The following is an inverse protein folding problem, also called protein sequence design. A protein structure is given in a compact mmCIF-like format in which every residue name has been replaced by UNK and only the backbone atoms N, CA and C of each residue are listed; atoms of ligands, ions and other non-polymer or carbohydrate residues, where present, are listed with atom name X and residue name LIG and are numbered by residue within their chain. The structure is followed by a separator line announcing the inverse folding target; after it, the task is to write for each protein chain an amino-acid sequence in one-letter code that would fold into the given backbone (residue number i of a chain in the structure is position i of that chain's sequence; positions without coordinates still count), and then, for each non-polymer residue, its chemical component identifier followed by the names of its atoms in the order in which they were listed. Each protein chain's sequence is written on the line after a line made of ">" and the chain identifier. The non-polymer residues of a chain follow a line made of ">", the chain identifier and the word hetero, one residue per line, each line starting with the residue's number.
data_IF_382421094826
#
_entry.id   IF_382421094826
#
_cell.length_a   1.000
_cell.length_b   1.000
_cell.length_c   1.000
_cell.angle_alpha   90.00
_cell.angle_beta   90.00
_cell.angle_gamma   90.00
#
_symmetry.space_group_name_H-M   'P 1'
#
loop_
_entity.id
_entity.type
_entity.pdbx_description
1 polymer ?
#
# COMPACT_ATOMS: atom_id res chain seq x y z
N UNK A 1 2.42 -0.93 35.55
CA UNK A 1 3.22 -1.02 34.47
C UNK A 1 2.14 -2.01 33.71
N UNK A 2 0.85 -1.78 32.93
CA UNK A 2 0.54 -3.14 32.70
C UNK A 2 0.89 -3.29 31.55
N UNK A 3 1.27 -4.35 30.86
CA UNK A 3 1.80 -4.89 29.69
C UNK A 3 0.42 -5.18 28.72
N UNK A 4 0.53 -3.82 27.88
CA UNK A 4 -0.71 -4.21 26.79
C UNK A 4 -0.25 -5.09 26.11
N UNK A 5 0.15 -6.08 26.37
CA UNK A 5 0.19 -7.11 25.09
C UNK A 5 -1.30 -7.23 23.91
N UNK A 6 -0.57 -6.32 22.82
CA UNK A 6 -1.60 -6.41 21.77
C UNK A 6 -2.13 -8.03 21.24
N UNK A 7 -3.41 -8.05 21.26
CA UNK A 7 -3.99 -9.99 20.36
C UNK A 7 -2.48 -9.54 19.28
N UNK A 8 -2.26 -10.83 18.88
CA UNK A 8 -1.88 -11.11 17.26
C UNK A 8 -2.52 -10.44 15.88
N UNK A 9 -3.89 -10.97 16.05
CA UNK A 9 -4.76 -10.43 15.28
C UNK A 9 -5.43 -8.88 15.10
N UNK A 10 -4.66 -8.14 16.28
CA UNK A 10 -4.69 -7.21 16.14
C UNK A 10 -4.03 -6.33 15.19
N UNK A 11 -5.13 -4.65 14.25
CA UNK A 11 -3.88 -3.99 13.58
C UNK A 11 -2.57 -3.12 13.77
N UNK A 12 -2.70 -3.15 14.75
CA UNK A 12 -1.83 -2.62 15.86
C UNK A 12 -0.87 -3.42 15.86
N UNK A 13 -1.21 -4.90 15.99
CA UNK A 13 0.34 -5.52 16.44
C UNK A 13 1.37 -5.44 14.89
N UNK A 14 2.63 -5.33 15.24
CA UNK A 14 3.68 -5.84 14.22
C UNK A 14 4.02 -7.10 14.86
N UNK A 15 4.29 -8.21 14.15
CA UNK A 15 5.04 -9.50 13.61
C UNK A 15 6.56 -9.88 13.81
N UNK A 16 7.40 -10.42 14.74
CA UNK A 16 8.81 -10.24 14.87
C UNK A 16 9.52 -10.03 13.64
N UNK A 17 8.60 -11.35 12.41
CA UNK A 17 9.21 -11.32 10.95
C UNK A 17 8.67 -10.04 10.24
N UNK A 18 8.20 -9.43 10.27
CA UNK A 18 7.39 -8.15 9.56
C UNK A 18 8.65 -6.45 9.76
N UNK A 19 9.26 -7.05 8.84
CA UNK A 19 10.40 -5.77 8.62
C UNK A 19 10.41 -5.36 7.27
N UNK A 20 11.34 -4.33 6.83
CA UNK A 20 11.21 -3.30 5.73
C UNK A 20 11.60 -4.21 4.62
N UNK A 21 12.04 -4.73 4.33
CA UNK A 21 12.16 -5.84 3.39
C UNK A 21 11.74 -6.80 2.87
N UNK A 22 10.43 -7.10 3.66
CA UNK A 22 9.24 -8.14 3.14
C UNK A 22 8.53 -7.46 2.21
N UNK A 23 8.95 -7.41 0.81
CA UNK A 23 8.44 -6.73 -0.10
C UNK A 23 6.45 -7.16 0.02
N UNK A 24 5.76 -6.36 -0.56
CA UNK A 24 4.74 -6.49 -0.71
C UNK A 24 4.07 -6.84 -2.20
N UNK A 25 4.92 -7.00 -2.87
CA UNK A 25 5.20 -7.40 -4.53
C UNK A 25 6.10 -8.06 -4.81
N UNK A 26 6.58 -8.77 -5.95
CA UNK A 26 7.57 -9.58 -6.78
C UNK A 26 8.33 -8.64 -7.77
N UNK A 27 7.17 -7.56 -8.66
CA UNK A 27 6.88 -6.66 -9.27
C UNK A 27 7.21 -5.22 -9.43
N UNK A 28 7.79 -4.29 -9.15
CA UNK A 28 7.81 -2.78 -8.66
C UNK A 28 6.53 -2.50 -9.78
N UNK A 29 5.91 -1.18 -8.75
CA UNK A 29 5.21 -0.39 -9.44
C UNK A 29 5.95 0.49 -10.46
N UNK A 30 5.69 0.21 -12.09
CA UNK A 30 6.56 1.07 -13.31
C UNK A 30 5.77 1.72 -13.97
N UNK A 31 4.29 1.73 -13.50
CA UNK A 31 3.26 3.15 -14.21
C UNK A 31 2.47 2.34 -15.12
N UNK A 32 2.92 1.26 -15.60
CA UNK A 32 2.32 -0.16 -16.74
C UNK A 32 1.25 -1.05 -15.54
N UNK A 33 2.03 -1.42 -14.94
CA UNK A 33 1.39 -2.89 -14.12
C UNK A 33 0.49 -2.20 -12.64
N UNK A 34 -0.19 -0.92 -12.79
CA UNK A 34 -0.82 -0.86 -11.34
C UNK A 34 -2.00 -1.96 -10.99
N UNK A 35 -3.03 -2.35 -11.79
CA UNK A 35 -3.91 -3.08 -11.65
C UNK A 35 -3.17 -4.69 -10.97
N UNK A 36 -2.04 -5.05 -11.13
CA UNK A 36 -1.60 -6.17 -10.75
C UNK A 36 -0.98 -6.19 -9.40
N UNK A 37 0.04 -4.91 -9.36
CA UNK A 37 0.47 -4.24 -8.82
C UNK A 37 -0.51 -4.29 -7.55
N UNK A 38 -1.36 -3.55 -7.59
CA UNK A 38 -2.62 -3.26 -6.33
C UNK A 38 -3.28 -3.99 -5.80
N UNK A 39 -3.14 -5.34 -6.50
CA UNK A 39 -3.56 -6.67 -5.96
C UNK A 39 -2.78 -7.43 -5.32
N UNK A 40 -1.64 -7.34 -5.94
CA UNK A 40 -0.32 -8.20 -4.82
C UNK A 40 -0.73 -7.22 -3.61
N UNK A 41 -0.16 -6.22 -3.54
CA UNK A 41 -0.09 -4.97 -2.28
C UNK A 41 -1.16 -5.33 -1.37
N UNK A 42 -2.61 -5.68 -1.92
CA UNK A 42 -3.56 -5.99 -1.18
C UNK A 42 -3.82 -7.32 -0.73
N UNK A 43 -3.35 -8.50 -1.24
CA UNK A 43 -3.37 -9.61 -0.78
C UNK A 43 -2.05 -9.98 0.37
N UNK A 44 -0.62 -9.05 0.05
CA UNK A 44 0.22 -9.40 1.20
C UNK A 44 0.07 -8.39 2.80
N UNK A 45 -0.77 -7.14 2.24
CA UNK A 45 -1.32 -6.40 3.56
C UNK A 45 -2.22 -7.10 4.44
N UNK A 46 -3.39 -7.56 3.43
CA UNK A 46 -4.57 -8.48 4.18
C UNK A 46 -4.05 -9.56 5.21
N UNK A 47 -2.85 -10.68 4.37
CA UNK A 47 -2.35 -11.38 5.10
C UNK A 47 -1.47 -11.02 6.30
N UNK A 48 -1.15 -9.82 6.80
CA UNK A 48 -0.59 -8.94 7.30
C UNK A 48 -1.33 -8.08 8.72
N UNK A 49 -2.62 -7.99 8.18
CA UNK A 49 -3.66 -7.20 9.15
C UNK A 49 -3.62 -6.27 8.92
N UNK A 50 -2.96 -5.78 7.82
CA UNK A 50 -2.79 -3.89 8.06
C UNK A 50 -3.12 -3.16 6.48
N UNK A 51 -4.55 -3.91 6.05
CA UNK A 51 -5.22 -3.11 4.96
C UNK A 51 -5.66 -2.36 5.49
N UNK A 52 -5.90 -1.78 6.68
CA UNK A 52 -7.07 -0.51 7.20
C UNK A 52 -6.06 0.20 7.10
N UNK A 53 -4.68 0.69 7.23
CA UNK A 53 -3.71 1.52 6.95
C UNK A 53 -3.64 2.03 5.70
N UNK A 54 -4.31 1.87 4.33
CA UNK A 54 -4.03 2.03 3.29
C UNK A 54 -6.03 2.48 3.08
N UNK A 55 -6.69 1.75 3.73
CA UNK A 55 -8.09 2.40 3.06
C UNK A 55 -8.28 3.54 4.24
N UNK A 56 -8.08 4.12 4.90
CA UNK A 56 -8.22 4.45 6.39
C UNK A 56 -9.46 3.92 7.24
N UNK A 57 -9.47 2.54 7.04
CA UNK A 57 -10.47 1.64 7.88
C UNK A 57 -10.03 1.83 9.79
N UNK A 58 -8.59 2.11 9.55
CA UNK A 58 -7.81 2.48 11.17
C UNK A 58 -7.36 4.08 11.24
N UNK A 59 -8.24 5.01 11.71
CA UNK A 59 -7.65 6.88 11.06
C UNK A 59 -6.54 6.60 12.55
N UNK A 60 -5.57 7.78 12.53
CA UNK A 60 -4.77 8.23 13.23
C UNK A 60 -5.52 8.35 14.33
N UNK A 61 -5.11 8.07 15.45
CA UNK A 61 -5.18 8.09 16.58
C UNK A 61 -4.64 9.62 17.68
N UNK A 62 -5.66 9.84 18.41
CA UNK A 62 -4.86 11.41 19.08
C UNK A 62 -3.52 11.15 19.48
N UNK A 63 -2.85 12.50 19.74
CA UNK A 63 -1.48 12.47 20.08
C UNK A 63 -1.44 11.57 21.68
N UNK A 64 -2.47 12.04 22.35
CA UNK A 64 -2.80 11.32 23.68
C UNK A 64 -2.78 9.89 23.81
N UNK A 65 -3.52 9.54 23.26
CA UNK A 65 -3.53 7.98 22.89
C UNK A 65 -2.83 7.03 23.27
N UNK A 66 -2.85 6.05 23.83
CA UNK A 66 -1.93 5.01 23.89
C UNK A 66 -1.62 4.18 23.04
N UNK A 67 -3.17 4.43 21.78
CA UNK A 67 -2.31 3.76 20.78
C UNK A 67 -1.87 4.13 19.71
N UNK A 68 -1.34 5.76 19.87
CA UNK A 68 -0.59 6.43 19.01
C UNK A 68 0.80 5.91 18.20
N UNK A 69 1.67 5.59 19.33
CA UNK A 69 2.76 5.15 18.87
C UNK A 69 2.84 3.74 18.67
N UNK A 70 1.60 3.14 18.59
CA UNK A 70 1.66 1.59 17.88
C UNK A 70 1.19 1.74 16.15
N UNK A 71 0.53 2.74 16.46
CA UNK A 71 0.10 3.35 15.06
C UNK A 71 1.02 3.74 14.44
N UNK A 72 1.77 5.05 14.67
CA UNK A 72 2.90 5.42 14.08
C UNK A 72 4.12 4.46 13.57
N UNK A 73 4.44 3.03 14.38
CA UNK A 73 4.88 2.20 14.11
C UNK A 73 4.31 1.46 12.63
N UNK A 74 2.96 1.10 12.93
CA UNK A 74 2.82 -0.09 11.74
C UNK A 74 2.43 0.86 10.59
N UNK A 75 1.91 2.54 10.68
CA UNK A 75 2.36 3.00 9.45
C UNK A 75 3.35 3.54 8.47
N UNK A 76 4.74 3.35 9.45
CA UNK A 76 5.81 3.85 9.41
C UNK A 76 6.66 2.67 8.25
N UNK A 77 5.96 1.24 8.80
CA UNK A 77 6.12 0.01 8.59
C UNK A 77 5.31 -0.31 6.87
N UNK A 78 4.23 0.19 6.86
CA UNK A 78 3.22 -0.25 5.62
C UNK A 78 3.70 1.03 4.80
N UNK A 79 4.61 2.05 5.01
CA UNK A 79 5.04 3.03 4.12
C UNK A 79 6.41 2.62 3.79
N UNK A 80 7.09 2.08 4.36
CA UNK A 80 8.48 1.07 4.09
C UNK A 80 8.12 0.13 2.72
N UNK A 81 7.15 -0.47 2.99
CA UNK A 81 6.89 -2.04 2.69
C UNK A 81 6.23 -0.95 0.76
N UNK A 82 5.96 -0.08 1.11
CA UNK A 82 5.08 0.93 -0.25
C UNK A 82 6.24 1.47 -1.17
N UNK A 83 7.04 1.94 -0.24
CA UNK A 83 8.70 2.32 -0.91
C UNK A 83 8.98 1.84 -1.67
N UNK A 84 9.48 0.60 -0.93
CA UNK A 84 10.12 -0.74 -1.35
C UNK A 84 9.02 -1.25 -2.94
N UNK A 85 7.67 -1.22 -3.14
CA UNK A 85 7.50 -1.73 -3.49
C UNK A 85 7.00 -1.12 -5.10
N UNK A 86 7.58 0.13 -4.95
CA UNK A 86 7.38 0.79 -6.27
C UNK A 86 9.09 1.10 -6.78
N UNK A 87 9.16 1.81 -8.08
CA UNK A 87 10.37 2.19 -9.00
C UNK A 87 10.69 3.20 -8.46
N UNK A 88 12.44 3.99 -8.22
CA UNK A 88 12.91 4.25 -7.50
C UNK A 88 11.93 6.02 -8.10
N UNK A 89 11.63 6.61 -9.12
CA UNK A 89 11.33 7.48 -9.57
C UNK A 89 9.98 7.54 -9.13
N UNK A 90 9.28 6.74 -8.88
CA UNK A 90 7.71 6.72 -7.71
C UNK A 90 8.03 7.31 -6.81
N UNK A 91 9.10 6.29 -6.10
CA UNK A 91 9.67 6.64 -4.53
C UNK A 91 10.00 7.79 -4.09
N UNK A 92 10.76 8.35 -5.14
CA UNK A 92 11.17 9.66 -4.41
C UNK A 92 10.11 10.55 -4.42
N UNK A 93 8.65 10.50 -5.65
CA UNK A 93 8.01 11.53 -4.94
C UNK A 93 6.81 11.25 -4.30
N UNK A 94 6.63 10.26 -3.35
CA UNK A 94 6.24 9.48 -2.61
C UNK A 94 6.81 9.42 -0.96
N UNK A 95 8.32 9.63 -0.96
CA UNK A 95 8.84 9.48 0.19
C UNK A 95 8.51 10.49 1.74
N UNK A 96 8.15 11.73 1.09
CA UNK A 96 7.82 12.66 2.37
C UNK A 96 6.41 12.49 2.79
N UNK A 97 5.45 11.82 1.87
CA UNK A 97 3.98 11.85 2.33
C UNK A 97 3.87 10.77 4.08
N UNK A 98 3.11 11.88 4.69
CA UNK A 98 3.51 11.22 6.03
C UNK A 98 2.43 9.90 6.36
N UNK A 99 2.06 9.19 5.57
CA UNK A 99 0.34 8.16 5.47
C UNK A 99 1.02 7.47 4.52
N UNK A 100 0.60 6.07 4.86
CA UNK A 100 0.02 4.88 4.01
C UNK A 100 -1.07 5.47 3.30
N UNK A 101 -1.97 5.96 3.87
CA UNK A 101 -3.06 5.91 3.08
C UNK A 101 -3.32 6.93 2.11
N UNK A 102 -2.15 8.04 2.65
CA UNK A 102 -1.82 9.49 1.58
C UNK A 102 -1.27 8.82 0.32
N UNK A 103 -0.11 7.93 0.39
CA UNK A 103 0.51 7.56 -0.36
C UNK A 103 -0.24 6.39 -1.20
N UNK A 104 -1.17 5.46 -0.89
CA UNK A 104 -2.17 4.50 -1.64
C UNK A 104 -2.98 5.78 -2.09
N UNK A 105 -3.78 6.33 -1.95
CA UNK A 105 -4.81 7.35 -2.65
C UNK A 105 -4.08 8.60 -4.05
N UNK A 106 -2.48 8.33 -3.61
CA UNK A 106 -2.13 9.33 -4.99
C UNK A 106 -1.58 8.12 -5.84
N UNK A 107 -1.16 7.16 -5.21
CA UNK A 107 -0.46 6.06 -6.47
C UNK A 107 -1.70 5.44 -7.09
N UNK A 108 -3.18 5.89 -6.29
CA UNK A 108 -4.18 5.24 -7.18
C UNK A 108 -4.81 6.22 -8.12
N UNK A 109 -4.98 7.53 -7.74
CA UNK A 109 -4.78 8.16 -8.32
C UNK A 109 -4.41 8.47 -9.57
N UNK A 110 -3.04 8.18 -9.72
CA UNK A 110 -1.76 8.72 -10.87
C UNK A 110 -2.10 7.11 -11.57
N UNK A 111 -2.53 6.11 -11.64
CA UNK A 111 -2.03 5.13 -12.05
C UNK A 111 -3.23 4.44 -12.15
N UNK A 112 -4.13 4.36 -11.39
CA UNK A 112 -5.86 3.45 -12.14
C UNK A 112 -6.77 4.33 -13.56
N UNK A 113 -6.42 5.68 -13.49
CA UNK A 113 -6.64 6.03 -15.07
C UNK A 113 -5.74 5.51 -16.26
N UNK A 114 -4.43 5.24 -16.10
CA UNK A 114 -3.31 5.10 -17.50
C UNK A 114 -3.99 3.79 -17.77
N UNK A 115 -4.46 2.52 -16.91
CA UNK A 115 -4.64 1.02 -17.60
C UNK A 115 -6.25 1.60 -18.15
N UNK A 116 -7.15 1.88 -17.84
CA UNK A 116 -8.61 2.01 -18.53
C UNK A 116 -8.52 2.29 -19.65
N UNK A 117 -7.76 3.74 -20.18
CA UNK A 117 -8.02 3.63 -21.42
C UNK A 117 -6.61 3.29 -22.29
N UNK A 118 -5.80 2.48 -21.99
CA UNK A 118 -4.84 1.40 -23.02
C UNK A 118 -5.43 0.25 -23.27
N UNK A 119 -6.21 -0.45 -21.95
CA UNK A 119 -7.29 -1.79 -21.95
C UNK A 119 -8.20 -1.48 -23.37
N UNK A 120 -9.00 -0.46 -22.97
CA UNK A 120 -9.57 0.12 -24.41
C UNK A 120 -9.44 0.14 -25.22
N UNK A 121 -8.34 0.96 -25.70
CA UNK A 121 -7.52 1.12 -26.90
C UNK A 121 -6.98 0.31 -27.38
N UNK A 122 -6.06 -0.93 -26.79
CA UNK A 122 -5.91 -2.43 -27.63
C UNK A 122 -7.24 -3.48 -27.74
N UNK A 123 -8.46 -3.54 -26.60
CA UNK A 123 -9.66 -3.77 -27.18
C UNK A 123 -10.47 -3.28 -28.53
N UNK A 124 -10.26 -1.77 -28.86
CA UNK A 124 -10.49 -1.34 -30.07
C UNK A 124 -9.38 -1.91 -31.46
N UNK A 125 -7.95 -1.77 -31.28
CA UNK A 125 -7.47 -2.14 -31.84
C UNK A 125 -7.26 -3.74 -32.52
N UNK A 126 -6.88 -4.57 -32.01
CA UNK A 126 -7.70 -5.98 -32.07
C UNK A 126 -9.44 -6.14 -32.17
N UNK A 127 -9.87 -5.69 -32.21
CA UNK A 127 -11.66 -5.66 -32.99
C UNK A 127 -11.36 -4.80 -34.62
N UNK A 128 -10.34 -4.06 -34.46
CA UNK A 128 -10.28 -3.42 -35.93
C UNK A 128 -9.22 -4.26 -36.89
N UNK A 129 -8.59 -5.31 -36.44
CA UNK A 129 -7.41 -5.77 -36.90
C UNK A 129 -8.10 -7.66 -37.49
N UNK A 130 -9.05 -7.46 -36.59
CA UNK A 130 -10.12 -8.41 -37.12
C UNK A 130 -11.33 -8.77 -38.02
N UNK A 131 -11.09 -7.43 -38.97
CA UNK A 131 -12.15 -7.14 -39.72
C UNK A 131 -11.36 -6.96 -41.13
#
# INVERSE_FOLDING_TARGET
>A
MSNYSLDPGHTLYLHHSDNPNCGLTSELLNGSNYAQWKRSCEVSLSAKNKMTFVTGGFPKPAADSPYFPLWERCNSMVISWLLHSVDKDIASSIIYTPTAEQIWQDLAQRFSFGQGTKIYQLQKDMYNLSQ
#
